data_IF_831643406074
#
_entry.id   IF_831643406074
#
_cell.length_a   1.000
_cell.length_b   1.000
_cell.length_c   1.000
_cell.angle_alpha   90.00
_cell.angle_beta   90.00
_cell.angle_gamma   90.00
#
_symmetry.space_group_name_H-M   'P 1'
#
loop_
_entity.id
_entity.type
_entity.pdbx_description
1 polymer ?
#
# COMPACT_ATOMS: atom_id res chain seq x y z
N UNK A 1 21.63 -45.47 -0.08
CA UNK A 1 19.93 -45.76 1.12
C UNK A 1 18.64 -45.17 0.45
N UNK A 2 17.97 -45.94 -0.12
CA UNK A 2 16.50 -45.22 -0.35
C UNK A 2 15.79 -45.55 0.07
N UNK A 3 14.84 -44.04 0.61
CA UNK A 3 14.02 -43.68 1.46
C UNK A 3 12.78 -44.52 0.92
N UNK A 4 12.60 -45.27 1.68
CA UNK A 4 11.18 -45.89 1.04
C UNK A 4 9.70 -45.43 1.34
N UNK A 5 9.71 -43.84 1.52
CA UNK A 5 8.28 -42.86 1.65
C UNK A 5 9.20 -42.39 0.28
N UNK A 6 8.56 -42.12 -0.78
CA UNK A 6 7.85 -41.05 -1.39
C UNK A 6 7.13 -39.94 -1.09
N UNK A 7 7.74 -39.21 -0.11
CA UNK A 7 6.89 -38.28 0.36
C UNK A 7 6.78 -37.08 -0.73
N UNK A 8 5.73 -36.80 -1.16
CA UNK A 8 5.14 -35.55 -2.35
C UNK A 8 5.29 -34.57 -1.93
N UNK A 9 6.39 -33.58 -1.30
CA UNK A 9 6.32 -32.58 -0.66
C UNK A 9 5.62 -31.71 -1.00
N UNK A 10 4.99 -31.83 -2.68
CA UNK A 10 3.86 -30.54 -2.99
C UNK A 10 2.80 -30.41 -2.62
N UNK A 11 2.06 -31.71 -1.67
CA UNK A 11 0.72 -32.03 -0.98
C UNK A 11 0.65 -31.04 -0.12
N UNK A 12 1.78 -31.12 0.97
CA UNK A 12 2.18 -30.09 2.10
C UNK A 12 2.02 -28.74 1.70
N UNK A 13 1.93 -28.39 0.75
CA UNK A 13 2.21 -26.77 -0.30
C UNK A 13 0.48 -26.67 -0.62
N UNK A 14 0.24 -26.17 0.98
CA UNK A 14 -1.63 -25.63 0.42
C UNK A 14 -1.93 -25.17 -0.83
N UNK A 15 -2.74 -25.40 -1.40
CA UNK A 15 -3.24 -24.96 -2.47
C UNK A 15 -3.89 -23.50 -2.35
N UNK A 16 -2.97 -22.50 -3.35
CA UNK A 16 -3.43 -21.44 -3.19
C UNK A 16 -4.81 -20.51 -3.56
N UNK A 17 -5.81 -21.25 -2.09
CA UNK A 17 -6.85 -20.96 -3.24
C UNK A 17 -8.01 -19.85 -2.63
N UNK A 18 -7.37 -19.37 -1.72
CA UNK A 18 -7.77 -18.42 -1.03
C UNK A 18 -7.87 -16.81 -1.41
N UNK A 19 -8.80 -15.80 -1.71
CA UNK A 19 -8.32 -14.19 -2.15
C UNK A 19 -7.37 -13.80 -1.22
N UNK A 20 -6.88 -12.46 -2.01
CA UNK A 20 -5.59 -11.78 -1.18
C UNK A 20 -6.27 -11.00 -0.59
N UNK A 21 -5.37 -10.89 0.87
CA UNK A 21 -5.86 -9.84 1.89
C UNK A 21 -5.60 -8.29 1.43
N UNK A 22 -6.31 -7.51 1.95
CA UNK A 22 -5.85 -6.12 1.80
C UNK A 22 -4.78 -5.64 1.99
N UNK A 23 -3.46 -6.30 2.93
CA UNK A 23 -1.94 -6.03 3.25
C UNK A 23 -1.44 -6.45 2.38
N UNK A 24 -1.76 -7.93 2.05
CA UNK A 24 -1.00 -8.38 0.03
C UNK A 24 -1.10 -7.60 -0.82
N UNK A 25 -2.26 -7.07 -1.28
CA UNK A 25 -2.05 -5.95 -2.50
C UNK A 25 -1.99 -4.89 -2.22
N UNK A 26 -1.71 -4.31 -0.85
CA UNK A 26 -0.62 -3.16 -0.75
C UNK A 26 0.55 -3.25 -1.06
N UNK A 27 1.10 -4.26 -0.76
CA UNK A 27 2.77 -4.82 -0.48
C UNK A 27 3.09 -5.55 -2.45
N UNK A 28 1.57 -6.28 -2.63
CA UNK A 28 1.54 -6.13 -4.60
C UNK A 28 2.27 -4.56 -4.58
N UNK A 29 1.84 -4.19 -4.77
CA UNK A 29 1.28 -2.82 -5.07
C UNK A 29 2.67 -2.01 -4.52
N UNK A 30 3.60 -1.68 -3.90
CA UNK A 30 4.54 -1.39 -3.24
C UNK A 30 5.30 -1.89 -4.35
N UNK A 31 5.72 -3.20 -4.52
CA UNK A 31 6.45 -4.14 -5.45
C UNK A 31 6.37 -3.37 -6.71
N UNK A 32 5.41 -2.74 -6.95
CA UNK A 32 5.39 -2.11 -8.52
C UNK A 32 4.62 -3.66 -9.32
N UNK A 33 3.75 -4.65 -8.49
CA UNK A 33 3.11 -5.41 -9.12
C UNK A 33 1.89 -5.19 -9.19
N UNK A 34 1.20 -4.31 -10.20
CA UNK A 34 -0.35 -4.03 -10.45
C UNK A 34 -0.89 -4.68 -11.84
N UNK A 35 -1.94 -4.63 -11.79
CA UNK A 35 -2.47 -4.70 -13.04
C UNK A 35 -2.40 -3.87 -14.30
N UNK A 36 -1.52 -4.23 -15.47
CA UNK A 36 -1.32 -3.63 -16.32
C UNK A 36 -1.38 -4.62 -17.87
N UNK A 37 -2.50 -3.53 -18.77
CA UNK A 37 -2.44 -3.96 -20.23
C UNK A 37 -1.72 -2.82 -21.10
N UNK A 38 -0.58 -3.66 -21.54
CA UNK A 38 0.21 -2.51 -22.34
C UNK A 38 -0.27 -2.34 -23.67
N UNK A 39 -1.53 -3.18 -24.08
CA UNK A 39 -2.00 -2.54 -25.09
C UNK A 39 -3.10 -1.63 -24.84
N UNK A 40 -3.72 -1.17 -24.05
CA UNK A 40 -4.62 -0.32 -23.31
C UNK A 40 -4.03 1.05 -23.41
N UNK A 41 -2.67 1.09 -23.24
CA UNK A 41 -2.06 2.10 -23.07
C UNK A 41 -1.50 2.99 -24.28
N UNK A 42 -1.19 1.85 -25.51
CA UNK A 42 -0.99 1.54 -26.29
C UNK A 42 -2.24 2.55 -27.57
N UNK A 43 -2.81 1.85 -27.57
CA UNK A 43 -4.49 1.84 -27.83
C UNK A 43 -5.06 3.23 -27.16
N UNK A 44 -5.04 4.09 -26.30
CA UNK A 44 -5.49 5.66 -25.67
C UNK A 44 -4.19 6.12 -26.44
N UNK A 45 -2.91 5.85 -26.33
CA UNK A 45 -1.68 7.11 -27.13
C UNK A 45 -2.21 7.28 -28.31
N UNK A 46 -2.49 5.99 -29.42
CA UNK A 46 -2.76 6.12 -30.69
C UNK A 46 -4.13 7.04 -30.84
N UNK A 47 -5.30 6.93 -29.70
CA UNK A 47 -6.79 7.29 -30.39
C UNK A 47 -6.35 9.08 -29.78
N UNK A 48 -5.83 9.41 -29.09
CA UNK A 48 -5.55 10.70 -28.75
C UNK A 48 -4.48 11.56 -29.44
N UNK A 49 -3.81 10.78 -30.10
CA UNK A 49 -2.48 11.00 -31.15
C UNK A 49 -3.47 11.34 -32.62
N UNK A 50 -4.13 10.35 -33.03
CA UNK A 50 -4.75 10.38 -33.70
C UNK A 50 -6.14 11.67 -34.11
N UNK A 51 -6.75 11.27 -33.15
CA UNK A 51 -7.98 12.48 -32.45
C UNK A 51 -7.02 14.40 -33.00
N UNK A 52 -6.36 13.94 -32.17
CA UNK A 52 -5.06 15.66 -32.38
C UNK A 52 -4.77 15.82 -33.29
N UNK A 53 -4.61 15.00 -34.49
CA UNK A 53 -3.58 14.97 -35.62
C UNK A 53 -4.99 15.23 -36.76
N UNK A 54 -6.10 14.50 -36.11
CA UNK A 54 -7.32 14.85 -37.38
C UNK A 54 -7.81 16.47 -37.08
N UNK A 55 -7.90 16.89 -36.08
CA UNK A 55 -8.37 18.37 -35.64
C UNK A 55 -7.59 19.66 -35.55
N UNK A 56 -6.26 19.25 -35.49
CA UNK A 56 -5.08 20.30 -35.66
C UNK A 56 -3.69 20.29 -36.98
N UNK A 57 -4.68 18.71 -37.66
CA UNK A 57 -3.54 19.10 -38.73
C UNK A 57 -3.63 20.55 -39.88
N UNK A 58 -4.32 20.83 -39.91
CA UNK A 58 -4.17 22.28 -40.66
C UNK A 58 -2.87 23.33 -40.20
N UNK A 59 -3.24 23.54 -38.77
CA UNK A 59 -2.21 23.94 -38.22
C UNK A 59 -0.57 23.79 -38.76
N UNK A 60 -0.80 22.31 -38.05
CA UNK A 60 0.50 21.90 -38.36
C UNK A 60 1.25 21.73 -40.14
N UNK A 61 0.24 21.30 -40.73
CA UNK A 61 0.65 21.78 -42.11
C UNK A 61 1.04 23.00 -42.34
N UNK A 62 0.47 24.32 -41.87
CA UNK A 62 0.65 25.69 -41.92
C UNK A 62 2.04 25.73 -41.67
N UNK A 63 2.23 25.59 -40.58
CA UNK A 63 3.77 25.28 -39.89
C UNK A 63 4.86 24.58 -40.62
N UNK A 64 4.30 23.79 -41.18
CA UNK A 64 5.23 23.17 -41.99
C UNK A 64 5.60 23.23 -43.53
N UNK A 65 4.45 24.15 -44.22
CA UNK A 65 4.67 25.02 -44.89
C UNK A 65 5.40 26.52 -44.64
N UNK A 66 5.08 27.21 -43.43
CA UNK A 66 5.76 28.38 -43.07
C UNK A 66 7.67 27.86 -43.31
N UNK A 67 8.20 26.60 -42.53
CA UNK A 67 9.00 26.16 -42.27
C UNK A 67 10.13 25.90 -44.12
N UNK A 68 9.26 25.67 -44.86
CA UNK A 68 9.68 25.23 -46.53
C UNK A 68 9.69 26.72 -47.13
N UNK A 69 8.60 27.41 -46.72
CA UNK A 69 8.60 29.15 -47.61
C UNK A 69 10.10 29.56 -47.06
N UNK A 70 10.11 29.63 -45.31
CA UNK A 70 11.67 30.30 -44.55
C UNK A 70 12.71 29.87 -45.82
N UNK A 71 12.88 28.12 -45.64
CA UNK A 71 13.93 27.82 -45.92
C UNK A 71 14.46 27.81 -47.46
N UNK A 72 13.24 27.71 -48.58
CA UNK A 72 13.19 27.94 -49.89
C UNK A 72 13.25 29.58 -50.27
N UNK A 73 12.61 30.45 -49.71
CA UNK A 73 12.59 31.60 -50.08
C UNK A 73 13.50 32.71 -49.15
N UNK A 74 13.91 32.19 -48.29
CA UNK A 74 14.86 33.47 -47.27
C UNK A 74 15.94 32.73 -47.31
N UNK A 75 16.10 31.41 -46.50
CA UNK A 75 17.97 30.79 -46.20
C UNK A 75 18.29 30.42 -47.61
N UNK A 76 17.88 30.04 -48.70
CA UNK A 76 18.51 30.05 -49.54
C UNK A 76 19.12 31.21 -49.96
N UNK A 77 19.05 32.17 -49.78
CA UNK A 77 19.69 33.59 -50.14
C UNK A 77 20.45 34.39 -49.62
N UNK A 78 20.83 33.47 -48.08
CA UNK A 78 22.18 33.43 -47.05
C UNK A 78 23.44 33.53 -48.30
N UNK A 79 23.49 34.58 -49.00
CA UNK A 79 25.01 34.45 -49.94
C UNK A 79 26.61 34.17 -48.81
N UNK A 80 26.86 34.74 -47.68
CA UNK A 80 27.67 34.79 -46.86
C UNK A 80 27.31 33.13 -45.62
N UNK A 81 28.11 32.21 -45.86
CA UNK A 81 28.08 31.64 -44.15
C UNK A 81 28.93 31.65 -43.16
N UNK A 82 28.72 32.50 -42.61
CA UNK A 82 29.41 32.42 -40.94
C UNK A 82 29.22 31.30 -40.17
N UNK A 83 29.95 31.37 -38.85
CA UNK A 83 29.59 30.31 -37.67
C UNK A 83 28.44 30.86 -37.29
N UNK A 84 28.26 31.97 -36.57
CA UNK A 84 27.29 32.87 -36.18
C UNK A 84 25.61 32.90 -37.13
N UNK A 85 26.14 32.72 -38.48
CA UNK A 85 24.72 32.71 -39.52
C UNK A 85 23.81 31.03 -39.54
N UNK A 86 25.04 30.00 -40.04
CA UNK A 86 24.74 28.71 -39.45
C UNK A 86 24.30 28.40 -37.82
N UNK A 87 24.61 29.12 -37.13
CA UNK A 87 24.03 29.09 -35.59
C UNK A 87 22.86 29.36 -35.49
N UNK A 88 22.71 30.63 -35.76
CA UNK A 88 20.92 31.14 -36.23
C UNK A 88 20.25 30.34 -37.27
N UNK A 89 20.65 30.18 -37.83
CA UNK A 89 19.80 29.13 -38.64
C UNK A 89 19.49 27.75 -38.78
N UNK A 90 20.44 27.18 -37.69
CA UNK A 90 19.70 26.10 -36.81
C UNK A 90 19.05 25.90 -35.56
N UNK A 91 19.20 27.07 -34.91
CA UNK A 91 18.26 27.07 -33.73
C UNK A 91 16.97 27.60 -34.10
N UNK A 92 16.90 28.65 -35.16
CA UNK A 92 15.72 28.96 -35.85
C UNK A 92 15.10 27.24 -36.65
N UNK A 93 15.53 26.46 -37.00
CA UNK A 93 14.87 25.25 -37.74
C UNK A 93 14.79 24.62 -36.59
N UNK A 94 15.34 24.31 -35.47
CA UNK A 94 14.85 23.70 -34.76
C UNK A 94 13.73 23.59 -34.00
N UNK A 95 13.81 25.26 -32.98
CA UNK A 95 12.24 25.59 -32.71
C UNK A 95 11.15 25.60 -33.53
N UNK A 96 11.46 26.19 -34.87
CA UNK A 96 9.95 25.20 -35.84
C UNK A 96 9.86 23.82 -36.11
N UNK A 97 10.62 23.48 -36.13
CA UNK A 97 10.55 21.75 -35.90
C UNK A 97 9.37 20.99 -34.62
N UNK A 98 10.33 21.77 -33.83
CA UNK A 98 9.52 21.50 -32.29
C UNK A 98 8.53 22.22 -32.07
N UNK A 99 7.78 23.21 -32.68
CA UNK A 99 6.79 23.66 -32.94
C UNK A 99 5.38 22.72 -33.69
N UNK A 100 6.21 22.03 -34.27
CA UNK A 100 5.30 20.83 -35.16
C UNK A 100 5.31 19.64 -34.60
N UNK A 101 6.62 19.07 -33.71
CA UNK A 101 6.79 17.64 -33.11
C UNK A 101 6.11 17.70 -31.34
N UNK A 102 6.43 18.97 -30.72
CA UNK A 102 6.08 18.87 -29.39
C UNK A 102 4.76 18.44 -29.44
N UNK A 103 4.16 19.56 -29.72
CA UNK A 103 2.62 19.33 -29.56
C UNK A 103 2.49 17.81 -29.42
N UNK A 104 3.40 16.79 -30.80
CA UNK A 104 2.50 15.87 -30.59
C UNK A 104 3.02 14.73 -29.68
N UNK A 105 3.88 15.46 -29.24
CA UNK A 105 4.85 14.34 -28.06
C UNK A 105 4.30 14.55 -26.75
N UNK A 106 3.54 15.81 -27.15
CA UNK A 106 2.99 16.07 -25.22
C UNK A 106 1.64 15.48 -25.30
N UNK A 107 0.91 15.23 -26.47
CA UNK A 107 -0.27 14.61 -27.02
C UNK A 107 -0.05 13.06 -26.20
N UNK A 108 1.05 12.63 -26.93
CA UNK A 108 1.61 11.11 -26.48
C UNK A 108 1.42 11.04 -25.59
N UNK A 109 2.64 11.84 -24.71
CA UNK A 109 3.02 11.60 -22.99
C UNK A 109 1.51 11.80 -22.41
N UNK A 110 0.84 12.49 -22.53
CA UNK A 110 -0.70 12.62 -21.64
C UNK A 110 -1.47 11.50 -21.98
N UNK A 111 -1.50 10.81 -23.22
CA UNK A 111 -2.05 9.60 -23.70
C UNK A 111 -1.20 8.83 -22.75
N UNK A 112 -0.10 8.16 -22.86
CA UNK A 112 0.41 7.13 -21.83
C UNK A 112 0.23 7.47 -20.65
N UNK A 113 0.11 8.76 -19.90
CA UNK A 113 0.09 9.07 -18.41
C UNK A 113 -1.42 8.55 -18.19
N UNK A 114 -2.46 9.18 -19.07
CA UNK A 114 -3.96 8.87 -18.72
C UNK A 114 -3.92 7.17 -18.92
N UNK A 115 -3.38 6.40 -19.97
CA UNK A 115 -3.60 4.98 -19.79
C UNK A 115 -2.88 4.36 -19.03
N UNK A 116 -1.91 4.58 -18.31
CA UNK A 116 -1.39 4.20 -17.32
C UNK A 116 -2.37 4.19 -15.83
N UNK A 117 -2.35 5.64 -15.93
CA UNK A 117 -3.39 6.13 -14.33
C UNK A 117 -4.73 5.62 -14.28
N UNK A 118 -5.52 5.16 -15.53
CA UNK A 118 -6.77 4.49 -15.61
C UNK A 118 -6.89 3.00 -15.25
N UNK A 119 -5.63 2.34 -15.59
CA UNK A 119 -5.19 1.36 -14.70
C UNK A 119 -4.87 0.89 -13.90
N UNK A 120 -4.19 1.65 -13.09
CA UNK A 120 -3.65 1.51 -11.25
C UNK A 120 -3.59 2.69 -10.95
N UNK A 121 -3.90 3.35 -11.27
CA UNK A 121 -4.01 4.93 -10.22
C UNK A 121 -2.77 5.08 -10.80
N UNK A 122 -2.58 5.91 -9.02
CA UNK A 122 -1.21 6.45 -9.24
C UNK A 122 -0.42 5.07 -8.26
N UNK A 123 0.72 5.38 -9.00
CA UNK A 123 1.41 4.51 -7.89
C UNK A 123 3.33 4.85 -8.46
N UNK A 124 4.11 5.23 -6.80
CA UNK A 124 4.99 5.49 -6.95
C UNK A 124 6.25 4.91 -6.38
N UNK A 125 7.04 3.69 -6.89
CA UNK A 125 7.77 2.72 -6.41
C UNK A 125 9.42 2.65 -6.66
N UNK A 126 10.50 2.72 -6.28
CA UNK A 126 11.70 2.73 -7.02
C UNK A 126 12.22 1.04 -6.55
N UNK A 127 10.89 0.06 -6.07
CA UNK A 127 11.63 -0.83 -5.75
C UNK A 127 12.21 -2.09 -6.95
N UNK A 128 11.27 -2.08 -8.31
CA UNK A 128 12.02 -2.35 -9.61
C UNK A 128 13.13 -2.18 -10.04
N UNK A 129 13.67 -0.65 -9.45
CA UNK A 129 15.08 -0.73 -9.97
C UNK A 129 16.38 -0.91 -8.90
N UNK A 130 15.91 -1.89 -7.94
CA UNK A 130 16.55 -2.66 -7.22
C UNK A 130 17.08 -3.65 -8.30
N UNK A 131 18.71 -3.57 -8.30
CA UNK A 131 18.91 -4.56 -9.33
C UNK A 131 19.23 -6.17 -8.77
N UNK A 132 18.47 -6.74 -9.23
CA UNK A 132 18.28 -8.21 -9.45
C UNK A 132 19.09 -9.18 -10.39
N UNK A 133 20.04 -9.75 -9.80
CA UNK A 133 20.60 -10.66 -10.72
C UNK A 133 19.66 -12.10 -11.20
N UNK A 134 19.16 -12.07 -10.66
CA UNK A 134 18.32 -13.66 -10.57
C UNK A 134 16.93 -12.99 -12.09
N UNK A 135 16.94 -11.88 -11.90
CA UNK A 135 15.94 -11.63 -13.59
C UNK A 135 16.50 -11.59 -14.58
N UNK A 136 18.02 -11.45 -14.44
CA UNK A 136 19.17 -11.62 -15.76
C UNK A 136 19.12 -13.36 -16.10
N UNK A 137 18.30 -14.13 -15.89
CA UNK A 137 18.97 -15.50 -15.88
C UNK A 137 17.97 -16.07 -17.45
N UNK A 138 19.29 -16.40 -18.41
CA UNK A 138 18.35 -16.22 -19.78
C UNK A 138 18.04 -17.85 -19.98
N UNK A 139 18.33 -18.74 -19.32
CA UNK A 139 17.42 -19.93 -18.82
C UNK A 139 15.78 -19.53 -19.10
N UNK A 140 15.97 -19.18 -17.61
CA UNK A 140 14.33 -18.55 -17.32
C UNK A 140 13.48 -17.70 -18.42
N UNK A 141 14.97 -16.52 -19.25
CA UNK A 141 14.30 -16.10 -20.21
C UNK A 141 13.77 -17.28 -21.27
N UNK A 142 14.21 -17.74 -21.95
CA UNK A 142 13.80 -18.98 -22.77
C UNK A 142 12.99 -19.62 -22.66
N UNK A 143 12.75 -19.91 -21.26
CA UNK A 143 11.37 -20.36 -20.82
C UNK A 143 10.25 -19.48 -21.22
N UNK A 144 10.55 -18.45 -20.62
CA UNK A 144 9.09 -17.66 -20.71
C UNK A 144 8.66 -17.64 -22.37
N UNK A 145 9.66 -17.07 -23.06
CA UNK A 145 9.73 -17.15 -25.00
C UNK A 145 8.84 -18.42 -25.12
N UNK A 146 8.89 -19.54 -24.94
CA UNK A 146 8.89 -21.17 -25.31
C UNK A 146 7.59 -21.15 -24.24
N UNK A 147 6.63 -20.20 -23.93
CA UNK A 147 5.42 -20.82 -22.67
C UNK A 147 3.93 -20.74 -23.46
N UNK A 148 2.74 -21.17 -22.66
CA UNK A 148 1.60 -21.12 -23.39
C UNK A 148 1.50 -19.38 -23.30
N UNK A 149 1.62 -19.03 -22.14
CA UNK A 149 1.66 -17.31 -22.14
C UNK A 149 2.17 -17.27 -23.85
N UNK A 150 3.03 -17.09 -24.12
CA UNK A 150 3.66 -16.85 -25.06
C UNK A 150 2.48 -17.08 -26.65
N UNK A 151 1.88 -18.31 -26.26
CA UNK A 151 1.34 -18.90 -27.83
C UNK A 151 -0.07 -17.60 -27.47
N UNK A 152 -0.47 -17.58 -26.71
CA UNK A 152 -2.09 -16.78 -25.96
C UNK A 152 -1.63 -15.23 -27.00
N UNK A 153 -0.45 -14.71 -26.21
CA UNK A 153 -0.01 -13.50 -26.71
C UNK A 153 -0.16 -13.25 -28.50
N UNK A 154 0.79 -14.55 -29.03
CA UNK A 154 1.11 -14.68 -30.21
C UNK A 154 -0.67 -14.42 -30.86
N UNK A 155 -1.30 -15.42 -30.56
CA UNK A 155 -2.91 -15.96 -31.14
C UNK A 155 -3.46 -14.28 -30.69
N UNK A 156 -3.36 -13.69 -29.66
CA UNK A 156 -4.37 -12.31 -29.44
C UNK A 156 -3.51 -11.37 -30.29
N UNK A 157 -2.31 -10.69 -30.69
CA UNK A 157 -1.38 -10.21 -31.98
C UNK A 157 -2.13 -10.76 -33.43
N UNK A 158 -2.17 -11.47 -33.81
CA UNK A 158 -2.37 -11.93 -34.65
C UNK A 158 -4.20 -11.53 -35.21
N UNK A 159 -4.86 -11.71 -33.77
CA UNK A 159 -6.13 -11.15 -33.66
C UNK A 159 -6.34 -9.73 -34.20
N UNK A 160 -5.69 -8.77 -32.91
CA UNK A 160 -5.48 -7.55 -33.30
C UNK A 160 -5.06 -6.78 -34.59
N UNK A 161 -3.70 -7.96 -35.24
CA UNK A 161 -3.95 -7.22 -36.73
C UNK A 161 -5.03 -7.87 -38.01
N UNK A 162 -5.37 -8.56 -37.71
CA UNK A 162 -6.85 -9.22 -38.13
C UNK A 162 -7.69 -7.71 -38.28
N UNK A 163 -8.17 -7.19 -36.95
CA UNK A 163 -8.98 -6.80 -36.80
C UNK A 163 -8.78 -5.10 -37.50
N UNK A 164 -7.49 -4.74 -36.98
CA UNK A 164 -7.01 -3.64 -37.41
C UNK A 164 -7.05 -3.07 -38.84
N UNK A 165 -6.68 -4.61 -39.71
CA UNK A 165 -6.53 -4.68 -41.49
C UNK A 165 -7.94 -4.92 -41.86
N UNK A 166 -8.68 -5.85 -41.18
CA UNK A 166 -10.02 -5.60 -41.95
C UNK A 166 -10.97 -4.08 -41.40
N UNK A 167 -10.84 -3.35 -40.66
CA UNK A 167 -11.71 -2.31 -41.03
C UNK A 167 -10.95 -1.14 -41.19
N UNK A 168 -9.74 -1.04 -41.77
CA UNK A 168 -8.54 -0.13 -43.23
C UNK A 168 -9.22 -0.88 -44.39
N UNK A 169 -8.91 -1.85 -44.32
CA UNK A 169 -9.40 -2.33 -45.88
C UNK A 169 -11.14 -2.20 -45.88
N UNK A 170 -12.01 -2.01 -45.08
CA UNK A 170 -13.59 -1.73 -45.37
C UNK A 170 -13.23 -0.16 -45.71
N UNK A 171 -12.50 0.67 -44.83
CA UNK A 171 -12.54 2.00 -45.05
C UNK A 171 -12.30 2.30 -46.29
N UNK A 172 -10.85 1.74 -46.54
CA UNK A 172 -10.10 1.98 -48.31
C UNK A 172 -11.25 1.60 -49.17
N UNK A 173 -11.74 0.26 -49.09
CA UNK A 173 -12.94 -0.40 -50.28
C UNK A 173 -14.19 1.12 -50.51
N UNK A 174 -14.33 0.84 -49.10
CA UNK A 174 -15.97 2.23 -49.63
C UNK A 174 -15.31 3.41 -49.70
N UNK A 175 -14.14 3.65 -49.98
CA UNK A 175 -13.34 5.23 -50.05
C UNK A 175 -12.85 5.01 -51.98
N UNK A 176 -12.60 3.45 -52.03
CA UNK A 176 -12.16 3.17 -53.34
C UNK A 176 -12.56 4.07 -54.36
N UNK A 177 -13.68 4.76 -55.07
CA UNK A 177 -14.00 5.77 -55.60
C UNK A 177 -13.41 7.12 -55.97
N UNK A 178 -12.96 7.48 -54.58
CA UNK A 178 -12.61 8.60 -54.42
C UNK A 178 -10.71 8.64 -54.24
N UNK A 179 -10.94 7.59 -54.33
CA UNK A 179 -9.26 7.16 -54.02
C UNK A 179 -8.77 7.30 -55.41
N UNK A 180 -9.49 6.57 -56.12
CA UNK A 180 -8.97 6.75 -57.59
C UNK A 180 -9.45 7.54 -58.83
N UNK A 181 -10.34 8.65 -58.33
CA UNK A 181 -10.61 9.89 -58.54
C UNK A 181 -9.37 10.98 -58.40
N UNK A 182 -8.60 10.70 -57.42
CA UNK A 182 -7.19 11.60 -56.84
C UNK A 182 -6.40 11.90 -58.16
N UNK A 183 -5.92 10.88 -59.51
CA UNK A 183 -5.39 10.72 -60.21
C UNK A 183 -5.50 12.03 -61.34
N UNK A 184 -6.88 12.37 -61.40
CA UNK A 184 -7.28 13.66 -62.04
C UNK A 184 -7.70 15.09 -61.24
N UNK A 185 -7.02 14.88 -59.82
CA UNK A 185 -7.17 16.25 -58.66
C UNK A 185 -5.89 16.95 -58.53
N UNK A 186 -5.98 18.29 -58.02
CA UNK A 186 -4.93 18.93 -57.57
C UNK A 186 -4.46 18.54 -56.58
N UNK A 187 -2.63 18.69 -56.27
CA UNK A 187 -2.39 17.93 -55.38
C UNK A 187 -2.75 18.93 -54.17
N UNK A 188 -3.25 19.74 -53.95
CA UNK A 188 -3.92 20.65 -52.85
C UNK A 188 -5.06 19.32 -52.34
N UNK A 189 -6.20 19.25 -53.38
CA UNK A 189 -7.44 18.24 -53.13
C UNK A 189 -7.25 16.81 -52.51
N UNK A 190 -6.08 16.26 -53.62
CA UNK A 190 -5.27 15.42 -53.44
C UNK A 190 -4.76 15.37 -51.46
N UNK A 191 -4.04 16.07 -51.01
CA UNK A 191 -3.19 15.90 -49.98
C UNK A 191 -4.16 15.93 -48.91
N UNK A 192 -5.72 17.06 -48.84
CA UNK A 192 -7.28 16.70 -47.83
C UNK A 192 -7.54 15.75 -47.89
N UNK A 193 -8.04 14.95 -48.64
CA UNK A 193 -8.35 13.42 -49.20
C UNK A 193 -7.97 13.03 -48.63
N UNK A 194 -6.45 12.16 -48.56
CA UNK A 194 -5.62 11.81 -48.21
C UNK A 194 -5.51 11.75 -47.15
N UNK A 195 -4.95 12.61 -46.15
CA UNK A 195 -5.15 13.06 -44.84
C UNK A 195 -6.29 12.85 -44.33
N UNK A 196 -7.62 13.16 -44.20
CA UNK A 196 -8.52 12.84 -43.90
C UNK A 196 -8.70 11.52 -43.75
N UNK A 197 -8.22 10.55 -44.97
CA UNK A 197 -9.05 9.19 -45.00
C UNK A 197 -7.79 8.31 -44.08
N UNK A 198 -6.69 8.95 -43.73
CA UNK A 198 -5.45 8.71 -42.95
C UNK A 198 -6.15 8.86 -41.52
N UNK A 199 -6.34 9.95 -40.88
CA UNK A 199 -7.37 10.26 -40.20
C UNK A 199 -8.00 9.31 -39.35
N UNK A 200 -8.99 9.04 -40.67
CA UNK A 200 -10.36 8.08 -40.25
C UNK A 200 -10.19 6.93 -40.03
N UNK A 201 -9.07 6.29 -41.21
CA UNK A 201 -8.73 5.16 -40.62
C UNK A 201 -7.82 5.01 -39.08
N UNK A 202 -7.04 6.19 -38.60
CA UNK A 202 -6.06 6.05 -37.31
C UNK A 202 -7.23 6.24 -36.40
N UNK A 203 -8.05 6.75 -36.38
CA UNK A 203 -8.99 6.66 -35.34
C UNK A 203 -9.80 5.76 -35.33
N UNK A 204 -10.69 4.79 -36.24
CA UNK A 204 -10.68 3.45 -36.38
C UNK A 204 -9.97 2.48 -35.87
N UNK A 205 -8.88 2.46 -36.35
CA UNK A 205 -7.70 1.46 -35.99
C UNK A 205 -7.67 1.00 -34.54
N UNK A 206 -7.61 2.55 -33.90
CA UNK A 206 -7.52 2.74 -32.04
C UNK A 206 -9.20 2.65 -31.72
N UNK A 207 -9.75 2.88 -32.09
CA UNK A 207 -11.02 2.63 -31.46
C UNK A 207 -11.05 0.95 -31.42
N UNK A 208 -10.72 0.19 -32.76
CA UNK A 208 -10.92 -1.43 -32.64
C UNK A 208 -9.73 -1.68 -31.38
N UNK A 209 -8.68 -1.09 -31.42
CA UNK A 209 -7.53 -1.73 -30.78
C UNK A 209 -8.11 -1.13 -29.41
N UNK A 210 -8.37 -0.28 -28.95
CA UNK A 210 -9.48 -0.02 -27.91
C UNK A 210 -10.05 -1.08 -27.29
N UNK A 211 -11.07 -1.47 -28.03
CA UNK A 211 -12.16 -2.17 -27.94
C UNK A 211 -11.34 -3.80 -27.58
N UNK A 212 -10.93 -4.33 -28.03
CA UNK A 212 -9.42 -5.82 -28.21
C UNK A 212 -8.56 -5.26 -26.77
N UNK A 213 -8.34 -4.45 -26.57
CA UNK A 213 -7.44 -4.46 -25.37
C UNK A 213 -7.88 -4.35 -24.32
N UNK A 214 -9.36 -3.80 -23.82
CA UNK A 214 -9.99 -4.37 -22.61
C UNK A 214 -10.09 -5.29 -22.24
N UNK A 215 -10.91 -6.63 -23.80
CA UNK A 215 -10.25 -7.86 -23.32
C UNK A 215 -9.34 -8.55 -22.79
N UNK A 216 -8.03 -7.66 -23.38
CA UNK A 216 -6.70 -8.18 -23.06
C UNK A 216 -6.59 -7.98 -21.21
N UNK A 217 -6.99 -6.08 -20.81
CA UNK A 217 -7.24 -6.18 -19.27
C UNK A 217 -7.91 -6.90 -18.45
N UNK A 218 -9.12 -7.87 -19.06
CA UNK A 218 -10.09 -8.13 -18.28
C UNK A 218 -9.00 -9.56 -17.90
N UNK A 219 -8.16 -10.09 -18.79
CA UNK A 219 -7.53 -11.13 -18.85
C UNK A 219 -6.33 -11.13 -18.04
N UNK A 220 -5.94 -9.88 -17.88
CA UNK A 220 -4.45 -9.69 -17.05
C UNK A 220 -5.23 -9.00 -15.99
N UNK A 221 -6.23 -8.99 -15.32
CA UNK A 221 -6.77 -8.49 -14.28
C UNK A 221 -7.12 -10.03 -13.34
N UNK A 222 -7.17 -10.82 -14.34
CA UNK A 222 -7.74 -12.37 -13.83
C UNK A 222 -6.46 -13.21 -13.51
N UNK A 223 -5.40 -12.71 -14.09
CA UNK A 223 -4.13 -13.56 -14.29
C UNK A 223 -3.19 -12.57 -12.80
N UNK A 224 -3.48 -11.52 -12.49
CA UNK A 224 -2.91 -11.39 -11.53
C UNK A 224 -3.61 -11.08 -10.49
N UNK A 225 -5.15 -11.52 -10.34
CA UNK A 225 -5.73 -12.11 -9.00
C UNK A 225 -5.70 -13.42 -8.77
N UNK A 226 -5.55 -14.10 -9.74
CA UNK A 226 -5.03 -15.35 -9.81
C UNK A 226 -3.58 -15.62 -9.21
N UNK A 227 -2.21 -14.75 -9.86
CA UNK A 227 -1.20 -14.88 -8.38
C UNK A 227 -1.03 -14.51 -7.46
N UNK A 228 -2.29 -13.67 -7.17
CA UNK A 228 -2.27 -13.06 -6.03
C UNK A 228 -2.57 -13.75 -4.81
N UNK A 229 -3.63 -15.22 -5.06
CA UNK A 229 -4.42 -15.97 -4.41
C UNK A 229 -3.24 -16.62 -3.28
N UNK A 230 -4.14 -16.77 -1.73
CA UNK A 230 -3.27 -17.23 -0.45
C UNK A 230 -3.71 -18.33 -0.12
N UNK A 231 -2.49 -19.32 0.60
CA UNK A 231 -3.17 -20.61 0.90
C UNK A 231 -3.77 -20.53 2.45
N UNK A 232 -4.48 -20.92 2.73
CA UNK A 232 -5.21 -21.04 4.47
C UNK A 232 -4.09 -20.19 5.27
N UNK A 233 -2.72 -21.23 5.09
CA UNK A 233 -1.70 -21.00 6.08
C UNK A 233 -1.29 -19.67 6.13
N UNK A 234 -1.16 -18.95 4.93
CA UNK A 234 -0.35 -17.49 4.51
C UNK A 234 -1.54 -16.76 5.08
N UNK A 235 -2.83 -16.83 4.88
CA UNK A 235 -3.55 -15.83 5.76
C UNK A 235 -3.62 -16.22 7.23
N UNK A 236 -3.63 -16.88 7.89
CA UNK A 236 -3.37 -16.97 9.43
C UNK A 236 -2.11 -16.56 9.69
N UNK A 237 -0.80 -16.91 8.98
CA UNK A 237 0.35 -16.21 9.22
C UNK A 237 0.55 -14.79 9.19
N UNK A 238 -0.21 -14.35 8.34
CA UNK A 238 -0.14 -12.64 7.74
C UNK A 238 -1.34 -12.24 9.12
N UNK A 239 -2.37 -12.45 9.80
CA UNK A 239 -3.15 -12.11 11.12
C UNK A 239 -1.88 -12.18 11.99
N UNK A 240 -1.38 -13.10 12.12
CA UNK A 240 -0.15 -13.59 13.04
C UNK A 240 0.61 -12.06 13.20
N UNK A 241 1.41 -11.91 11.72
CA UNK A 241 2.43 -11.09 11.40
C UNK A 241 1.78 -9.28 11.88
N UNK A 242 0.35 -8.92 11.58
CA UNK A 242 -0.05 -8.10 11.20
C UNK A 242 -0.75 -7.51 12.84
N UNK A 243 -1.11 -8.79 13.48
CA UNK A 243 -2.26 -8.40 15.06
C UNK A 243 -1.51 -8.74 16.56
N UNK A 244 0.20 -9.71 15.92
CA UNK A 244 0.79 -10.21 17.12
C UNK A 244 0.12 -11.56 17.36
N UNK A 245 0.42 -12.46 17.70
CA UNK A 245 0.12 -13.87 18.20
C UNK A 245 -0.30 -13.92 20.14
N UNK A 246 -1.43 -14.32 19.03
CA UNK A 246 -2.42 -14.07 20.39
C UNK A 246 -1.82 -14.82 21.71
N UNK A 247 -1.09 -16.03 22.14
CA UNK A 247 -0.72 -16.33 22.80
C UNK A 247 0.60 -15.18 23.23
N UNK A 248 1.38 -14.63 22.63
CA UNK A 248 2.17 -13.94 22.81
C UNK A 248 1.60 -12.34 23.91
N UNK A 249 0.69 -12.20 22.85
CA UNK A 249 -0.14 -10.97 23.71
C UNK A 249 -0.95 -11.10 25.11
N UNK A 250 -1.19 -12.89 25.26
CA UNK A 250 -1.56 -13.45 26.56
C UNK A 250 -0.72 -13.39 27.70
N UNK A 251 0.61 -13.33 27.02
CA UNK A 251 1.94 -13.80 28.20
C UNK A 251 2.49 -12.55 28.16
N UNK A 252 2.26 -11.51 27.36
CA UNK A 252 2.71 -10.11 27.97
C UNK A 252 1.88 -9.42 28.92
N UNK A 253 0.16 -9.66 28.85
CA UNK A 253 -0.53 -9.34 30.07
C UNK A 253 -0.40 -10.23 30.95
N UNK A 254 -0.32 -11.62 31.08
CA UNK A 254 0.32 -12.55 32.17
C UNK A 254 1.31 -11.73 32.99
N UNK A 255 2.41 -11.38 31.99
CA UNK A 255 3.63 -10.50 32.78
C UNK A 255 3.44 -9.42 33.21
N UNK A 256 2.81 -8.49 32.93
CA UNK A 256 2.31 -7.09 33.28
C UNK A 256 1.94 -7.61 34.64
N UNK A 257 0.65 -8.52 35.14
CA UNK A 257 0.10 -8.99 36.23
C UNK A 257 0.59 -9.03 37.15
N UNK A 258 1.78 -9.91 36.94
CA UNK A 258 3.33 -10.56 37.64
C UNK A 258 3.84 -9.26 38.15
N UNK A 259 4.49 -8.73 37.27
CA UNK A 259 5.01 -7.07 37.77
C UNK A 259 4.57 -6.70 38.63
N UNK A 260 3.04 -6.36 38.75
CA UNK A 260 2.64 -5.41 39.39
C UNK A 260 2.13 -5.58 40.72
N UNK A 261 2.00 -7.13 40.53
CA UNK A 261 1.56 -8.00 41.81
C UNK A 261 3.18 -7.91 42.48
N UNK A 262 3.97 -8.23 41.84
CA UNK A 262 5.67 -7.93 42.78
C UNK A 262 5.84 -6.38 43.79
N UNK A 263 5.02 -5.55 43.10
CA UNK A 263 5.59 -3.98 42.81
C UNK A 263 5.01 -3.66 44.02
N UNK A 264 3.49 -4.13 44.27
CA UNK A 264 2.51 -4.06 45.76
C UNK A 264 3.35 -4.82 46.38
N UNK A 265 3.67 -6.39 46.45
CA UNK A 265 3.93 -6.72 47.64
C UNK A 265 5.48 -6.16 48.11
N UNK A 266 6.42 -5.91 47.34
CA UNK A 266 7.53 -5.10 47.83
C UNK A 266 7.38 -3.88 48.88
N UNK A 267 6.05 -3.45 48.57
CA UNK A 267 5.76 -2.07 48.83
C UNK A 267 5.27 -2.28 50.80
N UNK A 268 4.77 -3.34 50.99
CA UNK A 268 4.22 -3.74 52.17
C UNK A 268 4.71 -3.98 53.22
N UNK A 269 6.11 -4.02 53.33
CA UNK A 269 6.89 -3.46 54.27
C UNK A 269 7.10 -2.19 54.99
N UNK A 270 6.67 -1.08 54.04
CA UNK A 270 6.66 0.13 54.33
C UNK A 270 5.48 0.54 55.08
N UNK A 271 4.00 -0.55 55.20
CA UNK A 271 3.23 -0.15 55.93
C UNK A 271 3.38 -0.25 56.75
N UNK A 272 2.55 0.79 57.95
CA UNK A 272 2.30 1.12 59.28
C UNK A 272 1.06 0.47 59.60
N UNK A 273 0.28 -0.14 59.20
CA UNK A 273 -0.79 -1.34 59.70
C UNK A 273 -1.19 -1.87 58.33
N UNK A 274 -1.74 -3.65 58.63
CA UNK A 274 -2.42 -3.99 57.63
C UNK A 274 -3.77 -4.57 58.31
N UNK A 275 -4.90 -4.17 57.97
CA UNK A 275 -6.23 -4.60 58.02
C UNK A 275 -6.64 -6.08 57.46
N UNK A 276 -6.99 -6.51 58.27
CA UNK A 276 -7.23 -8.35 57.86
C UNK A 276 -9.01 -8.20 57.98
N UNK A 277 -9.29 -9.13 57.14
CA UNK A 277 -10.68 -9.90 57.96
C UNK A 277 -9.83 -11.71 57.62
N UNK A 278 -10.28 -12.28 58.80
CA UNK A 278 -9.29 -13.64 58.61
C UNK A 278 -9.42 -14.33 56.89
N UNK A 279 -10.42 -14.36 56.47
CA UNK A 279 -10.40 -15.34 55.30
C UNK A 279 -10.36 -14.73 54.26
N UNK A 280 -10.73 -13.55 54.21
CA UNK A 280 -10.76 -13.18 52.64
C UNK A 280 -10.08 -11.98 52.31
N UNK A 281 -9.73 -10.82 53.01
CA UNK A 281 -9.28 -9.53 52.72
C UNK A 281 -7.79 -8.92 53.54
N UNK A 282 -7.53 -8.24 52.97
CA UNK A 282 -6.23 -7.70 53.29
C UNK A 282 -6.00 -6.56 52.82
N UNK A 283 -5.19 -5.26 53.32
CA UNK A 283 -5.47 -3.67 53.03
C UNK A 283 -4.24 -3.24 54.13
N UNK A 284 -2.51 -3.25 53.01
CA UNK A 284 -2.06 -2.40 53.79
C UNK A 284 -2.10 -0.70 54.20
N UNK A 285 -1.82 0.06 54.62
CA UNK A 285 -1.93 1.62 54.89
C UNK A 285 -0.54 1.87 55.14
N UNK A 286 -0.36 3.50 54.79
CA UNK A 286 0.85 3.81 55.42
C UNK A 286 0.74 4.99 55.11
N UNK A 287 1.17 5.68 56.16
CA UNK A 287 0.77 7.37 56.77
C UNK A 287 2.00 7.90 57.49
N UNK A 288 2.50 9.13 56.91
CA UNK A 288 3.41 9.77 57.31
C UNK A 288 3.17 11.16 57.38
N UNK A 289 3.26 11.40 58.93
CA UNK A 289 2.71 12.63 59.76
C UNK A 289 3.17 13.86 59.08
N UNK A 290 4.41 13.77 58.84
CA UNK A 290 5.46 14.95 58.25
C UNK A 290 4.53 15.44 56.70
N UNK A 291 4.49 14.40 55.95
CA UNK A 291 4.13 14.43 54.54
C UNK A 291 3.04 13.71 53.84
N UNK A 292 1.91 13.14 54.88
CA UNK A 292 0.69 13.11 54.26
C UNK A 292 -0.36 13.67 54.92
N UNK A 293 -1.11 14.69 53.85
CA UNK A 293 -2.49 15.06 54.41
C UNK A 293 -3.71 13.46 54.98
N UNK A 294 -3.52 12.25 54.54
CA UNK A 294 -4.13 11.05 54.57
C UNK A 294 -3.16 10.20 54.73
N UNK A 295 -3.68 9.45 55.39
CA UNK A 295 -3.38 7.34 55.03
C UNK A 295 -3.84 6.96 53.64
N UNK A 296 -2.71 6.62 52.85
CA UNK A 296 -2.67 5.55 51.67
C UNK A 296 -2.94 3.81 51.58
N UNK A 297 -3.37 3.86 50.84
CA UNK A 297 -3.64 2.09 50.60
C UNK A 297 -2.29 1.79 49.39
N UNK A 298 -1.60 1.26 50.32
CA UNK A 298 -0.24 0.63 49.91
C UNK A 298 -0.30 -0.78 48.83
N UNK A 299 -1.46 -1.33 49.50
CA UNK A 299 -1.56 -2.93 48.97
C UNK A 299 -3.07 -3.24 49.54
N UNK A 300 -3.53 -3.86 48.15
CA UNK A 300 -5.06 -4.37 48.86
C UNK A 300 -4.99 -5.74 48.06
N UNK A 301 -5.28 -6.81 48.53
CA UNK A 301 -6.16 -8.09 48.00
C UNK A 301 -7.07 -9.03 48.08
N UNK A 302 -7.52 -10.13 47.62
CA UNK A 302 -8.59 -10.87 48.34
C UNK A 302 -7.91 -12.25 48.29
N UNK A 303 -8.59 -13.20 49.22
CA UNK A 303 -7.98 -14.25 49.15
C UNK A 303 -6.59 -15.18 49.03
N UNK A 304 -6.33 -15.48 48.04
CA UNK A 304 -4.70 -15.90 48.06
C UNK A 304 -3.77 -14.59 48.06
N UNK A 305 -4.17 -13.54 47.36
CA UNK A 305 -3.52 -12.63 47.49
C UNK A 305 -3.27 -11.67 49.34
N UNK A 306 -4.95 -11.75 50.12
CA UNK A 306 -4.99 -11.02 51.17
C UNK A 306 -3.60 -12.36 52.30
N UNK A 307 -3.69 -13.56 51.81
CA UNK A 307 -3.16 -14.56 52.56
C UNK A 307 -1.28 -14.15 52.60
N UNK A 308 -1.03 -13.90 50.95
CA UNK A 308 0.34 -13.03 51.08
C UNK A 308 0.97 -12.07 51.41
N UNK A 309 -0.24 -11.22 51.56
CA UNK A 309 -0.03 -9.76 52.43
C UNK A 309 0.44 -10.44 53.81
N UNK A 310 -0.84 -10.95 54.58
CA UNK A 310 -0.15 -11.64 55.78
C UNK A 310 0.76 -11.91 56.08
N UNK A 311 1.14 -12.72 55.04
CA UNK A 311 2.99 -13.52 55.39
C UNK A 311 4.02 -12.54 55.44
N UNK A 312 4.01 -11.84 53.91
CA UNK A 312 5.08 -10.25 54.18
C UNK A 312 4.53 -9.39 55.27
N UNK A 313 3.73 -9.22 55.79
CA UNK A 313 3.50 -8.24 56.82
C UNK A 313 3.92 -8.90 58.14
N UNK A 314 3.53 -10.22 57.88
CA UNK A 314 4.21 -10.80 59.67
C UNK A 314 5.60 -10.84 59.93
N UNK A 315 6.20 -11.63 57.78
CA UNK A 315 7.75 -11.41 58.14
C UNK A 315 8.84 -9.97 58.76
N UNK A 316 7.91 -8.75 58.23
CA UNK A 316 8.58 -7.50 58.51
C UNK A 316 7.84 -6.90 59.87
N UNK A 317 7.36 -7.66 60.76
CA UNK A 317 7.25 -7.24 61.71
C UNK A 317 5.92 -6.30 61.74
N UNK A 318 4.74 -6.03 60.23
CA UNK A 318 3.91 -5.10 60.28
C UNK A 318 2.59 -5.43 61.11
N UNK A 319 2.20 -4.62 62.04
CA UNK A 319 1.29 -4.76 62.85
C UNK A 319 -0.02 -5.18 62.52
N UNK A 320 -0.85 -6.24 62.48
CA UNK A 320 -2.05 -6.86 61.73
C UNK A 320 -3.55 -6.28 62.98
N UNK A 321 -4.27 -5.46 62.36
CA UNK A 321 -5.37 -5.63 62.81
C UNK A 321 -6.17 -5.85 62.48
N UNK A 322 -7.54 -7.14 62.95
CA UNK A 322 -8.70 -7.10 62.20
C UNK A 322 -9.74 -6.37 62.65
N UNK A 323 -10.49 -6.32 61.51
CA UNK A 323 -11.50 -5.50 61.07
C UNK A 323 -12.48 -5.54 60.11
N UNK A 324 -13.09 -6.70 59.99
CA UNK A 324 -13.77 -7.48 58.96
C UNK A 324 -14.79 -6.21 57.97
N UNK A 325 -15.48 -5.25 58.89
CA UNK A 325 -16.55 -4.68 58.08
C UNK A 325 -15.87 -3.61 57.39
N UNK A 326 -14.55 -2.63 57.77
CA UNK A 326 -13.51 -2.20 57.42
C UNK A 326 -12.71 -2.23 56.52
N UNK A 327 -12.12 -3.67 56.40
CA UNK A 327 -11.46 -4.36 55.34
C UNK A 327 -12.21 -4.74 54.02
N UNK A 328 -13.36 -5.20 54.10
CA UNK A 328 -14.32 -5.50 53.02
C UNK A 328 -14.93 -3.92 52.28
N UNK A 329 -15.06 -3.21 53.11
CA UNK A 329 -15.90 -1.99 52.53
C UNK A 329 -14.28 -1.33 51.92
N UNK A 330 -13.37 -1.03 52.26
CA UNK A 330 -11.93 -0.26 52.18
C UNK A 330 -11.50 -1.03 50.61
N UNK A 331 -11.74 -2.62 50.49
CA UNK A 331 -11.31 -3.41 49.55
C UNK A 331 -12.21 -3.00 48.28
N UNK A 332 -13.43 -2.97 48.49
CA UNK A 332 -14.65 -2.52 47.47
C UNK A 332 -14.42 -0.99 46.71
N UNK A 333 -14.39 0.03 48.15
CA UNK A 333 -14.29 1.24 47.35
C UNK A 333 -13.01 2.05 46.86
N UNK A 334 -11.70 1.99 47.71
CA UNK A 334 -10.28 2.49 47.36
C UNK A 334 -9.54 1.52 46.99
N UNK A 335 -9.03 2.10 45.61
CA UNK A 335 -7.79 1.82 44.63
C UNK A 335 -6.55 1.69 45.69
N UNK A 336 -5.34 1.12 45.30
CA UNK A 336 -4.05 1.09 45.37
C UNK A 336 -3.43 2.35 45.18
N UNK A 337 -2.87 3.32 46.08
CA UNK A 337 -2.14 4.52 45.76
C UNK A 337 -3.12 5.53 45.93
N UNK A 338 -4.60 5.63 46.41
CA UNK A 338 -5.05 6.66 47.17
C UNK A 338 -5.57 6.98 48.22
N UNK A 339 -5.81 7.90 48.36
CA UNK A 339 -6.17 8.02 50.30
C UNK A 339 -7.67 8.02 50.40
N UNK A 340 -7.11 7.42 51.47
CA UNK A 340 -8.57 6.86 52.63
C UNK A 340 -9.43 7.96 52.10
N UNK A 341 -10.99 7.27 51.77
CA UNK A 341 -11.97 8.10 51.96
C UNK A 341 -12.42 8.75 53.38
N UNK A 342 -13.38 10.11 53.57
CA UNK A 342 -13.52 10.90 54.93
C UNK A 342 -14.37 9.66 55.15
N UNK A 343 -15.10 8.93 54.99
CA UNK A 343 -16.32 7.88 55.26
C UNK A 343 -15.05 6.52 56.33
N UNK A 344 -14.35 6.60 55.83
CA UNK A 344 -13.17 5.47 56.55
C UNK A 344 -12.52 6.85 57.64
N UNK A 345 -12.22 7.39 57.51
CA UNK A 345 -11.02 8.05 58.41
C UNK A 345 -11.00 8.40 59.92
N UNK A 346 -12.56 7.59 60.85
CA UNK A 346 -12.71 7.85 61.88
C UNK A 346 -12.21 6.02 62.30
N UNK A 347 -12.37 5.36 61.80
CA UNK A 347 -12.30 4.15 61.50
C UNK A 347 -10.29 3.89 61.19
N UNK A 348 -10.01 4.37 60.79
CA UNK A 348 -8.12 4.47 60.38
C UNK A 348 -7.89 5.09 61.30
N UNK A 349 -8.12 6.20 61.70
CA UNK A 349 -7.49 6.79 62.34
C UNK A 349 -7.03 6.32 64.24
N UNK A 350 -8.50 5.77 64.21
CA UNK A 350 -9.01 4.40 65.73
C UNK A 350 -7.63 3.66 65.34
N UNK A 351 -7.14 2.67 64.44
CA UNK A 351 -6.44 2.43 64.67
C UNK A 351 -5.05 2.48 64.51
N UNK A 352 -4.72 3.51 63.43
CA UNK A 352 -3.42 4.18 63.60
C UNK A 352 -3.25 4.69 64.98
N UNK A 353 -4.20 4.99 65.60
CA UNK A 353 -3.54 5.79 66.99
C UNK A 353 -3.33 4.62 67.81
N UNK A 354 -3.89 2.87 67.98
CA UNK A 354 -3.96 2.53 68.63
C UNK A 354 -2.14 1.38 68.33
N UNK A 355 -1.96 0.94 66.78
CA UNK A 355 -0.76 0.97 66.49
C UNK A 355 0.55 1.56 66.95
N UNK A 356 0.61 3.03 66.69
CA UNK A 356 1.26 3.91 67.63
C UNK A 356 1.58 4.00 68.79
N UNK A 357 0.29 3.65 69.39
CA UNK A 357 0.33 3.40 71.22
C UNK A 357 0.68 2.24 71.51
N UNK A 358 0.99 1.17 70.62
CA UNK A 358 2.06 0.13 71.00
C UNK A 358 3.10 -0.01 70.35
N UNK A 359 3.62 1.00 69.41
CA UNK A 359 5.14 1.36 69.20
C UNK A 359 5.83 1.81 69.81
N UNK A 360 4.60 3.39 70.62
CA UNK A 360 5.48 4.24 71.46
C UNK A 360 5.29 3.32 73.11
N UNK A 361 4.99 1.97 73.36
CA UNK A 361 5.17 1.25 74.63
C UNK A 361 6.43 0.84 74.72
N UNK A 362 7.63 1.00 73.74
CA UNK A 362 8.89 0.73 74.17
C UNK A 362 9.61 1.52 74.94
#
# INVERSE_FOLDING_TARGET
>A
MKLLLNLDIQFFSGEKTEKATPKKRQDARKKGQVVKSQDVTSAIVMLMVFIFLFFFAGSLRDELLAFFRQTFIHNIRIETLTIDSVMHLFIDTLIQMAFIIVPIMAIAVVGALAGNFLQFGFLFTLEPMKFDLKKMDPIKGLKRIFSVKAIVELLKSVLKIGFIGSVTTIIIWTNLPEVLALSFKSPWITLITVGKLVGIMGIAASLVLLCVSILDWLYQKFDYEKNLKMSKQDIKDEYKNSEGDPLIKSKIKQRQREMAMRRMMSEIPSADVVITNPTHYAIALKYDEESMDAPRVIAKGTDFIAQKIKLIAKEHDVIMVENRPLARAMYDQVEIGDPVPEEFFKAVAEILAYVYRIKRKI
#
